data_IF_614897394728
#
_entry.id   IF_614897394728
#
_cell.length_a   1.000
_cell.length_b   1.000
_cell.length_c   1.000
_cell.angle_alpha   90.00
_cell.angle_beta   90.00
_cell.angle_gamma   90.00
#
_symmetry.space_group_name_H-M   'P 1'
#
loop_
_entity.id
_entity.type
_entity.pdbx_description
1 polymer ?
#
# COMPACT_ATOMS: atom_id res chain seq x y z
N UNK A 1 -12.68 -7.33 4.99
CA UNK A 1 -12.69 -6.74 5.31
C UNK A 1 -10.60 -7.22 6.56
N UNK A 2 -10.53 -7.93 7.00
CA UNK A 2 -9.20 -8.45 7.48
C UNK A 2 -8.03 -8.44 6.70
N UNK A 3 -7.94 -8.50 4.87
CA UNK A 3 -7.17 -8.24 4.59
C UNK A 3 -6.69 -6.96 4.32
N UNK A 4 -8.14 -5.66 3.87
CA UNK A 4 -7.37 -4.56 3.61
C UNK A 4 -6.79 -4.34 5.17
N UNK A 5 -7.47 -4.11 5.91
CA UNK A 5 -6.53 -3.64 7.05
C UNK A 5 -5.48 -4.27 7.89
N UNK A 6 -5.04 -5.66 7.43
CA UNK A 6 -3.94 -6.00 7.16
C UNK A 6 -2.59 -5.22 6.84
N UNK A 7 -3.34 -4.95 5.18
CA UNK A 7 -2.31 -4.46 4.69
C UNK A 7 -2.26 -3.06 4.94
N UNK A 8 -3.08 -2.03 5.41
CA UNK A 8 -3.26 -0.75 5.96
C UNK A 8 -2.32 -0.65 7.31
N UNK A 9 -1.84 -1.96 8.14
CA UNK A 9 -0.85 -1.90 9.15
C UNK A 9 0.24 -1.85 8.51
N UNK A 10 0.70 -2.77 7.17
CA UNK A 10 2.34 -3.43 6.72
C UNK A 10 2.66 -1.43 6.31
N UNK A 11 1.10 -0.74 5.39
CA UNK A 11 1.59 0.79 5.01
C UNK A 11 2.25 1.75 6.15
N UNK A 12 1.37 1.40 7.42
CA UNK A 12 1.73 2.46 8.66
C UNK A 12 3.57 2.16 8.69
N UNK A 13 3.72 0.63 9.21
CA UNK A 13 4.59 0.04 9.16
C UNK A 13 5.66 0.63 8.35
N UNK A 14 5.47 0.82 6.75
CA UNK A 14 6.34 1.54 5.87
C UNK A 14 6.48 2.84 5.81
N UNK A 15 5.45 3.64 6.52
CA UNK A 15 5.54 5.01 6.81
C UNK A 15 6.43 5.19 7.83
N UNK A 16 6.19 4.34 8.71
CA UNK A 16 7.23 4.70 9.84
C UNK A 16 8.75 4.32 9.92
N UNK A 17 8.87 3.29 9.19
CA UNK A 17 10.01 3.23 8.36
C UNK A 17 10.63 4.45 7.59
N UNK A 18 10.02 4.91 6.94
CA UNK A 18 10.63 6.35 5.77
C UNK A 18 10.67 7.66 6.98
N UNK A 19 9.96 7.92 7.65
CA UNK A 19 10.05 8.48 8.78
C UNK A 19 11.30 8.45 9.59
N UNK A 20 11.53 7.05 10.06
CA UNK A 20 12.80 6.67 10.88
C UNK A 20 13.72 7.37 9.96
N UNK A 21 13.93 6.77 8.40
CA UNK A 21 15.04 7.18 7.42
C UNK A 21 14.90 8.75 7.13
N UNK A 22 14.20 9.60 7.60
CA UNK A 22 13.84 10.94 7.29
C UNK A 22 15.01 11.39 8.54
N UNK A 23 14.33 11.09 9.65
CA UNK A 23 14.86 11.78 11.18
C UNK A 23 16.06 11.28 11.38
N UNK A 24 16.70 10.19 10.08
CA UNK A 24 18.20 9.54 10.59
C UNK A 24 19.13 10.55 9.78
N UNK A 25 20.05 11.69 10.44
CA UNK A 25 20.72 13.14 9.93
C UNK A 25 21.52 12.48 9.12
N UNK A 26 22.03 12.69 7.82
CA UNK A 26 22.96 12.58 7.27
C UNK A 26 24.10 13.58 7.80
N UNK A 27 25.16 13.04 7.80
CA UNK A 27 26.17 14.03 8.72
C UNK A 27 27.62 13.82 7.70
N UNK A 28 28.26 15.04 7.84
CA UNK A 28 29.83 14.91 6.84
C UNK A 28 30.55 15.56 7.83
N UNK A 29 31.89 14.66 8.79
CA UNK A 29 32.38 15.57 9.90
C UNK A 29 34.13 15.07 9.96
N UNK A 30 34.68 16.10 9.94
CA UNK A 30 36.19 15.73 9.57
C UNK A 30 37.36 16.96 9.90
N UNK A 31 38.73 16.84 10.23
CA UNK A 31 39.63 17.82 10.11
C UNK A 31 40.73 17.05 9.39
N UNK A 32 40.71 17.92 8.76
CA UNK A 32 42.25 18.30 7.71
C UNK A 32 43.07 17.79 8.17
N UNK A 33 44.09 16.86 7.45
CA UNK A 33 45.69 16.62 7.86
C UNK A 33 46.46 17.06 7.97
N UNK A 34 46.49 18.03 7.01
CA UNK A 34 47.64 19.10 6.89
C UNK A 34 47.33 20.80 7.48
N UNK A 35 47.96 21.16 7.90
CA UNK A 35 47.63 22.79 7.71
C UNK A 35 47.15 23.01 6.47
N UNK A 36 46.19 24.36 6.38
CA UNK A 36 45.86 25.16 5.47
C UNK A 36 47.33 25.81 4.81
N UNK A 37 47.03 25.60 3.49
CA UNK A 37 47.71 26.44 2.58
C UNK A 37 47.60 27.21 1.28
N UNK A 38 46.55 28.38 1.24
CA UNK A 38 46.43 28.30 -0.04
C UNK A 38 47.35 28.63 -1.18
N UNK A 39 47.43 28.52 -2.48
CA UNK A 39 47.90 28.52 -3.74
C UNK A 39 48.90 29.90 -3.68
N UNK A 40 49.95 30.01 -3.63
CA UNK A 40 50.28 31.17 -4.25
C UNK A 40 50.73 31.89 -5.30
N UNK A 41 50.38 31.61 -6.20
CA UNK A 41 50.52 31.75 -7.68
C UNK A 41 49.32 32.28 -8.46
N UNK A 42 48.29 31.49 -7.98
CA UNK A 42 46.75 31.40 -8.73
C UNK A 42 45.54 30.99 -7.79
N UNK A 43 44.47 31.20 -8.12
CA UNK A 43 43.48 31.15 -8.00
C UNK A 43 43.40 29.75 -7.33
N UNK A 44 42.19 29.25 -6.45
CA UNK A 44 42.18 27.73 -6.53
C UNK A 44 40.51 27.88 -6.27
N UNK A 45 40.06 26.80 -7.06
CA UNK A 45 38.79 26.47 -7.28
C UNK A 45 38.42 25.36 -6.91
N UNK A 46 37.22 25.20 -5.96
CA UNK A 46 37.22 24.07 -4.82
C UNK A 46 35.46 23.65 -5.56
N UNK A 47 35.31 22.77 -6.25
CA UNK A 47 34.03 22.09 -6.21
C UNK A 47 34.02 21.19 -5.63
N UNK A 48 32.52 21.05 -4.85
CA UNK A 48 31.81 20.23 -3.95
C UNK A 48 30.83 19.86 -4.05
N UNK A 49 29.31 18.98 -3.73
CA UNK A 49 28.43 18.78 -3.69
C UNK A 49 27.74 18.54 -2.16
N UNK A 50 26.72 19.40 -2.06
CA UNK A 50 25.75 19.38 -0.69
C UNK A 50 24.59 18.68 -0.88
N UNK A 51 24.06 17.90 -0.51
CA UNK A 51 23.29 16.70 -0.87
C UNK A 51 22.80 16.16 -2.43
N UNK A 52 23.92 16.32 -2.93
CA UNK A 52 24.03 16.34 -4.21
C UNK A 52 24.17 17.80 -5.32
N UNK A 53 23.82 18.44 -4.72
CA UNK A 53 24.02 19.61 -5.42
C UNK A 53 25.38 20.16 -5.47
N UNK A 54 25.37 20.95 -6.74
CA UNK A 54 26.88 21.50 -7.17
C UNK A 54 26.97 22.71 -6.36
N UNK A 55 28.32 22.69 -5.49
CA UNK A 55 29.40 24.10 -4.93
C UNK A 55 30.11 24.15 -5.41
N UNK A 56 30.32 25.65 -5.81
CA UNK A 56 31.79 25.71 -6.32
C UNK A 56 32.11 27.14 -5.39
N UNK A 57 33.66 27.06 -4.58
CA UNK A 57 34.41 27.76 -4.20
C UNK A 57 35.37 28.33 -4.96
N UNK A 58 35.62 29.49 -4.75
CA UNK A 58 37.33 30.07 -4.86
C UNK A 58 37.85 30.59 -4.06
N UNK A 59 38.86 30.00 -4.40
CA UNK A 59 39.74 31.01 -2.89
C UNK A 59 41.24 31.45 -3.42
N UNK A 60 41.08 32.99 -3.47
CA UNK A 60 42.00 33.39 -4.28
C UNK A 60 43.58 33.49 -3.41
N UNK A 61 44.56 33.65 -4.62
CA UNK A 61 45.97 33.12 -4.30
C UNK A 61 46.20 33.82 -2.76
N UNK A 62 46.90 33.27 -2.06
CA UNK A 62 47.97 34.03 -0.79
C UNK A 62 46.54 33.71 0.23
N UNK A 63 45.32 33.44 0.21
CA UNK A 63 44.35 33.86 1.13
C UNK A 63 44.64 32.84 2.54
N UNK A 64 44.02 33.67 3.60
CA UNK A 64 44.22 33.05 4.80
C UNK A 64 43.02 32.09 5.10
N UNK A 65 43.20 31.40 5.92
CA UNK A 65 42.26 30.06 6.21
C UNK A 65 40.51 30.76 6.64
N UNK A 66 40.61 31.74 6.89
CA UNK A 66 39.15 32.35 7.10
C UNK A 66 38.91 33.07 6.52
N UNK A 67 39.40 33.70 5.36
CA UNK A 67 38.65 33.98 4.22
C UNK A 67 38.39 32.66 2.97
N UNK A 68 39.53 31.34 2.91
CA UNK A 68 38.86 30.36 2.60
C UNK A 68 37.65 29.89 3.07
N UNK A 69 37.54 29.71 4.50
CA UNK A 69 36.22 29.06 5.36
C UNK A 69 35.24 29.84 4.98
N UNK A 70 35.05 31.94 5.02
CA UNK A 70 34.09 32.63 4.30
C UNK A 70 33.87 32.04 2.96
N UNK A 71 34.76 32.27 1.95
CA UNK A 71 34.44 31.47 0.36
C UNK A 71 33.62 30.25 0.69
N UNK A 72 33.99 29.18 1.03
CA UNK A 72 33.36 27.98 1.34
C UNK A 72 32.07 27.59 1.73
N UNK A 73 31.73 28.38 3.05
CA UNK A 73 30.19 28.40 3.68
C UNK A 73 29.34 29.52 2.84
N UNK A 74 29.86 30.79 2.08
CA UNK A 74 29.42 31.06 1.23
C UNK A 74 28.84 30.30 0.14
N UNK A 75 29.65 30.08 -0.57
CA UNK A 75 29.10 28.60 -1.95
C UNK A 75 28.48 27.89 -1.55
N UNK A 76 28.42 27.25 -0.04
CA UNK A 76 27.83 26.06 0.19
C UNK A 76 26.56 26.46 0.75
N UNK A 77 26.43 27.93 1.12
CA UNK A 77 25.08 28.47 1.52
C UNK A 77 24.74 27.86 3.24
N UNK A 78 25.89 27.74 3.87
CA UNK A 78 25.81 26.92 5.38
C UNK A 78 27.20 27.13 6.32
N UNK A 79 27.01 27.28 7.89
CA UNK A 79 28.07 27.45 8.24
C UNK A 79 28.62 25.91 8.71
N UNK A 80 29.45 24.88 7.58
CA UNK A 80 29.86 23.97 7.66
C UNK A 80 31.53 23.79 7.92
N UNK A 81 32.03 24.53 7.08
CA UNK A 81 33.49 24.78 7.14
C UNK A 81 34.27 25.74 8.66
N UNK A 82 34.94 25.19 8.83
CA UNK A 82 35.97 25.80 10.41
C UNK A 82 37.29 25.68 10.58
N UNK A 83 37.74 26.01 11.67
CA UNK A 83 39.50 25.80 11.58
C UNK A 83 39.29 25.65 13.03
N UNK A 84 39.69 24.14 13.25
CA UNK A 84 40.64 23.43 14.27
C UNK A 84 40.71 24.46 15.42
N UNK A 85 41.23 23.73 16.88
CA UNK A 85 41.56 24.38 17.57
C UNK A 85 43.15 24.86 17.54
N UNK A 86 43.88 24.55 16.73
CA UNK A 86 45.20 25.64 16.37
C UNK A 86 45.33 26.52 15.35
N UNK A 87 43.56 26.73 14.60
CA UNK A 87 43.54 27.60 14.03
C UNK A 87 44.36 27.45 12.44
N UNK A 88 44.85 26.35 12.11
CA UNK A 88 45.79 26.45 10.84
C UNK A 88 44.86 25.16 10.27
N UNK A 89 44.17 23.83 10.31
CA UNK A 89 43.32 23.31 9.82
C UNK A 89 41.88 23.17 9.28
N UNK A 90 41.32 22.99 8.42
CA UNK A 90 40.28 22.76 7.90
C UNK A 90 39.57 22.07 8.82
N UNK A 91 38.49 22.52 9.11
CA UNK A 91 37.40 21.48 9.41
C UNK A 91 36.32 21.63 8.53
N UNK A 92 35.70 20.29 8.78
CA UNK A 92 34.57 20.14 8.29
C UNK A 92 33.25 19.80 8.90
N UNK A 93 32.10 20.36 9.65
CA UNK A 93 31.13 19.83 10.50
C UNK A 93 29.50 20.01 9.55
N UNK A 94 28.69 19.25 8.80
CA UNK A 94 28.05 19.24 7.90
C UNK A 94 27.22 18.38 8.73
N UNK A 95 26.00 18.96 8.92
CA UNK A 95 24.59 18.43 8.61
C UNK A 95 23.47 17.90 7.38
N UNK A 96 24.24 17.39 6.36
CA UNK A 96 24.57 16.94 4.78
C UNK A 96 25.72 16.28 4.89
N UNK A 97 25.20 15.64 3.28
CA UNK A 97 26.11 15.00 2.98
C UNK A 97 27.21 16.03 2.03
N UNK A 98 28.33 15.56 2.47
CA UNK A 98 29.37 16.49 1.50
C UNK A 98 30.67 15.60 0.82
N UNK A 99 30.48 15.60 -0.38
CA UNK A 99 31.53 15.16 -1.56
C UNK A 99 32.17 16.14 -2.08
N UNK A 100 33.57 16.00 -2.54
CA UNK A 100 34.48 16.66 -3.42
C UNK A 100 34.46 16.38 -4.97
N UNK A 101 34.52 17.10 -5.95
CA UNK A 101 34.45 16.68 -7.30
C UNK A 101 35.68 15.50 -7.60
N UNK A 102 36.44 16.18 -6.85
CA UNK A 102 38.09 15.81 -7.33
C UNK A 102 38.77 15.50 -6.16
N UNK A 103 39.98 14.88 -6.02
CA UNK A 103 40.95 15.01 -4.80
C UNK A 103 41.72 15.90 -4.90
N UNK A 104 41.90 16.72 -6.26
CA UNK A 104 42.49 18.16 -5.60
C UNK A 104 41.56 19.32 -5.35
N UNK A 105 40.26 18.82 -5.21
CA UNK A 105 39.34 19.84 -4.39
C UNK A 105 39.89 19.30 -3.08
N UNK A 106 39.80 18.24 -2.58
CA UNK A 106 39.84 17.45 -1.37
C UNK A 106 41.68 18.31 -0.19
N UNK A 107 42.70 17.88 -1.29
CA UNK A 107 43.64 18.16 -1.18
C UNK A 107 43.74 20.16 -1.08
N UNK A 108 43.22 20.74 -1.88
CA UNK A 108 43.47 22.16 -1.53
C UNK A 108 42.75 22.40 -0.64
N UNK A 109 42.37 22.05 0.51
CA UNK A 109 41.80 22.24 2.10
C UNK A 109 42.47 21.16 2.50
N UNK A 110 43.21 20.71 2.02
CA UNK A 110 44.47 19.67 3.37
C UNK A 110 43.90 18.59 3.68
N UNK A 111 42.81 18.06 3.14
CA UNK A 111 42.23 16.98 3.26
C UNK A 111 43.34 15.82 2.61
N UNK A 112 43.51 14.52 3.30
CA UNK A 112 44.18 13.46 2.64
C UNK A 112 43.14 13.69 1.44
N UNK A 113 43.38 12.60 -0.15
CA UNK A 113 43.19 12.69 -1.49
C UNK A 113 42.27 11.07 -1.05
N UNK A 114 41.40 11.28 -1.36
CA UNK A 114 40.57 10.20 -1.04
C UNK A 114 41.45 8.79 -1.84
N UNK A 115 41.31 7.44 -1.61
CA UNK A 115 41.83 6.19 -2.00
C UNK A 115 40.89 5.18 -2.75
N UNK A 116 40.97 4.72 -3.64
CA UNK A 116 40.04 4.04 -3.92
C UNK A 116 38.63 4.86 -5.22
N UNK A 117 37.90 3.56 -5.85
CA UNK A 117 36.89 4.06 -6.30
C UNK A 117 35.91 4.86 -6.28
N UNK A 118 35.04 5.47 -6.99
CA UNK A 118 34.39 6.57 -6.01
C UNK A 118 32.73 5.42 -6.13
N UNK A 119 32.50 4.33 -4.95
CA UNK A 119 32.46 3.37 -4.22
C UNK A 119 31.81 3.89 -3.15
N UNK A 120 30.32 4.56 -3.12
CA UNK A 120 29.31 4.01 -1.96
C UNK A 120 28.39 5.01 -2.23
N UNK A 121 28.43 6.20 -2.10
CA UNK A 121 26.42 7.11 -2.04
C UNK A 121 26.73 8.42 -3.03
N UNK A 122 26.41 8.30 -4.43
CA UNK A 122 26.39 9.22 -5.10
C UNK A 122 24.91 9.71 -4.84
N UNK A 123 24.88 10.48 -4.27
CA UNK A 123 23.62 11.74 -4.29
C UNK A 123 22.85 12.38 -5.36
N UNK A 124 22.20 11.50 -6.11
CA UNK A 124 21.33 12.66 -7.28
C UNK A 124 21.55 13.74 -8.27
N UNK A 125 22.64 13.20 -8.52
CA UNK A 125 23.12 14.64 -9.53
C UNK A 125 24.15 13.97 -10.81
N UNK A 126 24.32 12.40 -10.90
CA UNK A 126 24.86 12.00 -12.22
C UNK A 126 26.33 12.77 -11.96
N UNK A 127 26.76 13.12 -11.12
CA UNK A 127 28.28 13.82 -11.16
C UNK A 127 29.25 12.87 -10.69
N UNK A 128 30.48 13.20 -11.42
CA UNK A 128 31.66 12.18 -10.97
C UNK A 128 32.14 12.98 -9.25
N UNK A 129 32.05 12.20 -8.51
CA UNK A 129 32.38 12.33 -7.11
C UNK A 129 33.86 11.50 -6.90
N UNK A 130 34.72 12.18 -6.11
CA UNK A 130 35.81 11.72 -5.59
C UNK A 130 35.85 10.62 -4.58
N UNK A 131 36.51 9.52 -4.47
CA UNK A 131 36.35 8.75 -3.43
C UNK A 131 36.58 9.43 -2.10
N UNK A 132 35.71 9.41 -1.07
CA UNK A 132 35.56 10.27 0.34
C UNK A 132 37.22 10.20 1.05
N UNK A 133 37.75 11.02 1.52
CA UNK A 133 38.58 11.51 2.19
C UNK A 133 38.94 10.43 3.35
N UNK A 134 40.14 9.96 3.85
CA UNK A 134 40.18 9.63 5.41
C UNK A 134 40.03 10.15 6.35
N UNK A 135 40.11 11.29 5.76
CA UNK A 135 39.79 12.29 7.35
C UNK A 135 38.50 12.59 7.11
N UNK A 136 37.54 12.15 6.57
CA UNK A 136 36.08 12.63 6.80
C UNK A 136 35.33 11.58 6.52
N UNK A 137 34.28 11.38 7.47
CA UNK A 137 33.47 10.42 7.93
C UNK A 137 31.69 11.08 7.91
N UNK A 138 31.31 10.27 6.53
CA UNK A 138 30.15 10.28 6.16
C UNK A 138 29.51 9.36 7.31
N UNK A 139 28.01 9.72 8.66
CA UNK A 139 27.46 8.83 8.68
C UNK A 139 26.17 9.48 8.64
N UNK A 140 24.94 8.14 9.00
CA UNK A 140 23.59 8.12 8.52
C UNK A 140 23.05 7.44 7.19
N UNK A 141 24.53 7.25 6.64
CA UNK A 141 23.48 6.18 5.01
C UNK A 141 23.63 5.16 5.32
N UNK A 142 24.59 4.48 5.83
CA UNK A 142 24.43 3.18 6.05
C UNK A 142 22.85 2.54 6.33
N UNK A 143 22.92 3.29 7.40
CA UNK A 143 21.02 3.88 8.43
C UNK A 143 20.14 3.45 7.44
N UNK A 144 19.97 4.67 6.38
CA UNK A 144 19.21 5.15 5.29
C UNK A 144 19.11 4.09 4.78
N UNK A 145 20.15 3.63 3.96
CA UNK A 145 19.89 2.00 3.01
C UNK A 145 19.04 0.50 3.85
N UNK A 146 19.79 0.45 4.98
CA UNK A 146 19.01 -0.18 5.93
C UNK A 146 17.10 -0.34 5.81
N UNK A 147 16.84 1.02 5.88
CA UNK A 147 15.65 1.11 6.29
C UNK A 147 15.07 1.07 4.76
N UNK A 148 15.62 1.17 4.01
CA UNK A 148 15.33 1.21 2.02
C UNK A 148 14.84 -0.21 2.13
N UNK A 149 15.75 -0.74 2.11
CA UNK A 149 15.44 -2.59 2.76
C UNK A 149 14.98 -2.83 3.17
N UNK A 150 14.38 -2.68 4.61
CA UNK A 150 13.06 -2.49 5.24
C UNK A 150 12.15 -2.35 4.49
N UNK A 151 11.90 -1.22 3.97
CA UNK A 151 10.95 -0.79 3.28
C UNK A 151 10.59 -1.56 2.36
N UNK A 152 11.22 -1.72 1.18
CA UNK A 152 11.03 -2.97 0.13
C UNK A 152 10.73 -4.52 0.35
N UNK A 153 11.11 -4.75 1.71
CA UNK A 153 10.75 -5.92 2.67
C UNK A 153 8.91 -5.81 2.48
N UNK A 154 8.59 -4.85 3.57
CA UNK A 154 7.39 -4.25 3.55
C UNK A 154 6.34 -4.44 2.20
N UNK A 155 6.78 -3.81 1.26
CA UNK A 155 5.90 -3.83 0.07
C UNK A 155 5.62 -5.39 -0.43
N UNK A 156 7.16 -6.50 -0.12
CA UNK A 156 6.69 -7.32 -0.61
C UNK A 156 5.63 -7.96 -0.11
N UNK A 157 5.78 -7.83 1.74
CA UNK A 157 4.73 -8.16 2.48
C UNK A 157 3.36 -7.82 2.05
N UNK A 158 3.19 -6.57 1.32
CA UNK A 158 1.83 -5.89 1.02
C UNK A 158 1.59 -6.72 -0.05
N UNK A 159 2.52 -7.08 -0.93
CA UNK A 159 1.74 -7.51 -2.30
C UNK A 159 1.52 -9.44 -1.91
N UNK A 160 1.87 -9.73 -0.71
CA UNK A 160 1.96 -11.68 -0.52
C UNK A 160 0.82 -11.37 -0.52
N UNK A 161 0.41 -10.37 1.09
CA UNK A 161 -0.61 -10.24 2.06
C UNK A 161 -2.15 -10.10 0.44
N UNK A 162 -1.54 -9.40 0.17
CA UNK A 162 -2.56 -9.06 -0.97
C UNK A 162 -3.27 -10.18 -1.90
N UNK A 163 -2.11 -11.23 -2.20
CA UNK A 163 -2.77 -12.01 -2.90
C UNK A 163 -3.28 -13.78 -2.28
N UNK A 164 -2.84 -13.63 -1.15
CA UNK A 164 -2.89 -14.64 -0.08
C UNK A 164 -4.57 -14.23 0.66
N UNK A 165 -5.38 -13.32 0.14
CA UNK A 165 -6.64 -12.72 1.25
C UNK A 165 -7.42 -12.92 0.23
N UNK A 166 -7.45 -14.23 0.21
CA UNK A 166 -8.75 -15.15 -1.25
C UNK A 166 -9.92 -15.93 -0.11
N UNK A 167 -10.93 -16.18 -0.52
CA UNK A 167 -12.33 -16.71 0.27
C UNK A 167 -12.65 -17.63 -0.43
N UNK A 168 -12.54 -19.20 -1.20
CA UNK A 168 -13.18 -20.23 -1.70
C UNK A 168 -12.47 -19.61 -2.99
N UNK A 169 -11.16 -19.74 -3.53
CA UNK A 169 -10.33 -18.83 -4.37
C UNK A 169 -10.98 -17.78 -5.15
N UNK A 170 -11.59 -17.21 -4.43
CA UNK A 170 -11.74 -15.77 -4.77
C UNK A 170 -10.78 -14.54 -4.50
N UNK A 171 -10.40 -13.64 -5.64
CA UNK A 171 -9.63 -12.64 -4.78
C UNK A 171 -9.81 -11.25 -4.82
N UNK A 172 -10.81 -10.60 -4.23
CA UNK A 172 -10.94 -9.43 -4.89
C UNK A 172 -9.75 -7.58 -4.76
N UNK A 173 -8.71 -8.46 -4.38
CA UNK A 173 -7.86 -7.32 -3.86
C UNK A 173 -6.51 -7.48 -4.15
N UNK A 174 -6.41 -8.73 -4.94
CA UNK A 174 -4.94 -9.01 -5.45
C UNK A 174 -4.78 -8.53 -6.98
N UNK A 175 -5.65 -8.15 -7.70
CA UNK A 175 -5.27 -7.21 -9.45
C UNK A 175 -7.09 -6.47 -9.35
N UNK A 176 -6.92 -5.26 -10.16
CA UNK A 176 -7.63 -4.69 -10.97
C UNK A 176 -8.67 -4.91 -12.19
N UNK A 177 -8.19 -6.34 -12.52
CA UNK A 177 -8.60 -6.66 -14.07
C UNK A 177 -10.25 -6.64 -14.08
N UNK A 178 -10.85 -6.18 -15.24
CA UNK A 178 -12.28 -6.32 -15.11
C UNK A 178 -13.35 -7.16 -15.14
N UNK A 179 -12.32 -8.24 -14.79
CA UNK A 179 -12.54 -9.92 -14.89
C UNK A 179 -12.96 -10.69 -14.26
N UNK A 180 -11.52 -9.59 -12.84
CA UNK A 180 -11.81 -10.21 -11.09
C UNK A 180 -12.94 -9.25 -10.76
N UNK A 181 -14.09 -10.06 -10.61
CA UNK A 181 -15.31 -9.50 -10.36
C UNK A 181 -15.58 -10.69 -9.56
N UNK A 182 -16.66 -10.68 -8.30
CA UNK A 182 -17.59 -11.09 -7.44
C UNK A 182 -18.95 -10.46 -8.25
N UNK A 183 -19.70 -11.64 -8.88
CA UNK A 183 -21.20 -11.49 -9.52
C UNK A 183 -22.15 -12.51 -8.62
N UNK A 184 -23.09 -11.44 -8.36
CA UNK A 184 -24.23 -11.62 -6.99
C UNK A 184 -25.22 -11.71 -7.59
N UNK A 185 -26.25 -12.92 -8.11
CA UNK A 185 -27.51 -12.90 -8.49
C UNK A 185 -27.93 -12.37 -7.45
N UNK A 186 -29.61 -11.78 -7.58
CA UNK A 186 -30.48 -11.58 -6.55
C UNK A 186 -31.69 -12.12 -6.73
N UNK A 187 -31.74 -12.53 -7.88
CA UNK A 187 -32.88 -14.02 -8.25
C UNK A 187 -32.67 -14.74 -9.50
N UNK A 188 -33.59 -15.86 -9.32
CA UNK A 188 -33.11 -16.86 -10.30
C UNK A 188 -33.10 -16.51 -11.89
N UNK A 189 -33.46 -15.27 -12.08
CA UNK A 189 -33.14 -15.14 -14.01
C UNK A 189 -31.72 -14.24 -13.98
N UNK A 190 -31.21 -14.05 -12.71
CA UNK A 190 -30.13 -12.94 -13.17
C UNK A 190 -30.48 -11.97 -13.66
N UNK A 191 -31.29 -10.98 -13.43
CA UNK A 191 -32.28 -9.96 -13.99
C UNK A 191 -31.71 -9.00 -12.94
N UNK A 192 -31.17 -8.71 -11.54
CA UNK A 192 -31.03 -8.24 -10.77
C UNK A 192 -29.75 -8.88 -10.37
N UNK A 193 -28.99 -8.22 -10.19
CA UNK A 193 -27.24 -8.27 -9.46
C UNK A 193 -26.56 -7.52 -9.21
N UNK A 194 -25.47 -7.92 -8.57
CA UNK A 194 -24.71 -7.17 -8.36
C UNK A 194 -23.10 -7.53 -8.43
N UNK A 195 -22.42 -6.72 -9.53
CA UNK A 195 -20.64 -7.43 -10.03
C UNK A 195 -19.81 -5.97 -8.75
N UNK A 196 -19.55 -7.03 -8.01
CA UNK A 196 -18.36 -6.53 -6.82
C UNK A 196 -17.14 -6.77 -7.54
N UNK A 197 -16.99 -5.05 -8.38
CA UNK A 197 -15.57 -5.68 -9.22
C UNK A 197 -13.94 -5.22 -7.74
N UNK A 198 -12.92 -6.43 -8.56
CA UNK A 198 -12.20 -6.40 -7.83
C UNK A 198 -10.93 -4.86 -8.09
N UNK A 199 -9.95 -4.89 -6.76
CA UNK A 199 -8.90 -3.72 -6.72
C UNK A 199 -7.72 -4.34 -6.90
N UNK A 200 -6.61 -3.55 -7.20
CA UNK A 200 -5.05 -4.14 -6.91
C UNK A 200 -5.33 -3.20 -6.00
N UNK A 201 -4.56 -4.22 -4.62
CA UNK A 201 -4.39 -3.24 -3.43
C UNK A 201 -2.80 -3.92 -3.43
N UNK A 202 -2.18 -4.66 -4.34
CA UNK A 202 -0.69 -4.94 -3.87
C UNK A 202 -0.07 -3.71 -4.11
N UNK A 203 1.62 -3.83 -3.62
CA UNK A 203 2.49 -2.93 -3.89
C UNK A 203 2.63 -1.49 -5.64
N UNK A 204 2.55 -2.69 -6.35
CA UNK A 204 2.07 -2.12 -7.46
C UNK A 204 0.90 -1.23 -7.95
N UNK A 205 -0.24 -1.53 -7.64
CA UNK A 205 -1.54 -1.30 -7.78
C UNK A 205 -1.61 0.03 -6.56
N UNK A 206 -1.05 -0.12 -5.75
CA UNK A 206 -1.22 1.07 -5.11
C UNK A 206 0.07 1.91 -4.97
N UNK A 207 0.35 2.12 -6.06
CA UNK A 207 1.67 2.86 -7.08
C UNK A 207 2.94 3.07 -5.91
N UNK A 208 3.63 1.53 -5.15
CA UNK A 208 4.19 1.78 -4.59
C UNK A 208 5.62 1.14 -4.85
N UNK A 209 6.49 2.04 -5.36
CA UNK A 209 7.79 1.52 -6.11
C UNK A 209 8.64 1.23 -4.57
N UNK A 210 10.01 -0.16 -5.72
CA UNK A 210 10.79 -0.38 -4.14
C UNK A 210 11.87 0.72 -4.63
N UNK A 211 12.21 0.89 -3.70
CA UNK A 211 13.54 1.72 -3.07
C UNK A 211 15.42 0.87 -3.51
N UNK A 212 15.71 0.99 -4.99
CA UNK A 212 17.12 0.09 -5.08
C UNK A 212 18.00 1.27 -5.87
N UNK A 213 19.25 0.86 -5.22
CA UNK A 213 20.16 1.70 -6.03
C UNK A 213 20.50 2.75 -5.27
N UNK A 214 21.57 3.39 -5.61
CA UNK A 214 22.58 4.96 -5.57
C UNK A 214 21.43 5.71 -6.40
N UNK A 215 21.32 7.12 -6.17
CA UNK A 215 20.40 8.20 -6.43
C UNK A 215 21.31 8.37 -7.75
N UNK A 216 21.43 8.22 -9.10
CA UNK A 216 22.40 7.85 -9.95
C UNK A 216 22.06 8.18 -11.04
N UNK A 217 22.00 10.06 -12.08
CA UNK A 217 21.07 10.00 -12.95
C UNK A 217 20.29 10.87 -13.03
N UNK A 218 19.31 10.56 -12.16
CA UNK A 218 17.73 11.45 -12.23
C UNK A 218 17.76 12.08 -11.10
N UNK A 219 17.12 12.96 -10.94
CA UNK A 219 17.07 13.84 -9.60
C UNK A 219 15.59 12.89 -8.76
N UNK A 220 15.20 12.00 -9.30
CA UNK A 220 13.35 11.10 -8.85
C UNK A 220 13.95 9.79 -8.78
N UNK A 221 15.38 8.86 -8.78
CA UNK A 221 15.96 7.87 -8.47
C UNK A 221 16.24 7.73 -6.91
N UNK A 222 15.02 7.30 -6.50
CA UNK A 222 14.47 6.86 -5.26
C UNK A 222 15.57 6.57 -4.15
N UNK A 223 17.11 5.93 -4.64
CA UNK A 223 18.00 5.72 -4.35
C UNK A 223 17.88 4.56 -2.81
N UNK A 224 18.94 4.75 -1.87
CA UNK A 224 18.76 4.30 -0.06
C UNK A 224 18.39 5.30 0.88
N UNK A 225 17.01 5.95 0.30
CA UNK A 225 16.86 7.26 1.23
C UNK A 225 17.92 8.90 1.45
N UNK A 226 19.19 8.07 0.29
CA UNK A 226 19.87 9.53 0.30
C UNK A 226 19.13 11.13 0.33
N UNK A 227 18.33 11.31 -0.52
CA UNK A 227 17.98 12.45 -0.53
C UNK A 227 16.82 12.31 0.24
N UNK A 228 16.29 13.83 1.24
CA UNK A 228 15.21 13.80 1.87
C UNK A 228 13.67 14.35 1.18
N UNK A 229 14.03 14.42 0.29
CA UNK A 229 13.29 14.38 -1.07
C UNK A 229 12.50 13.27 -1.29
N UNK A 230 13.53 12.53 -1.46
CA UNK A 230 12.94 10.75 -2.09
C UNK A 230 12.13 10.61 -0.79
N UNK A 231 12.59 10.42 0.49
CA UNK A 231 11.85 10.05 1.58
C UNK A 231 10.33 10.19 1.64
N UNK A 232 10.10 11.99 1.79
CA UNK A 232 8.99 12.71 1.15
C UNK A 232 8.15 12.30 0.09
N UNK A 233 8.62 11.81 -0.68
CA UNK A 233 8.05 11.45 -2.11
C UNK A 233 7.33 9.98 -1.28
N UNK A 234 8.55 9.42 -1.08
CA UNK A 234 7.41 8.28 -0.82
C UNK A 234 6.56 8.17 0.54
N UNK A 235 7.51 8.84 1.47
CA UNK A 235 5.89 9.14 2.59
C UNK A 235 4.40 9.62 2.03
N UNK A 236 4.73 10.30 0.65
CA UNK A 236 3.13 10.87 0.26
C UNK A 236 2.75 9.98 -0.60
N UNK A 237 3.71 9.03 -1.45
CA UNK A 237 2.97 8.00 -1.79
C UNK A 237 2.58 6.87 -0.79
N UNK A 238 3.06 6.72 0.36
CA UNK A 238 2.28 5.85 1.27
C UNK A 238 1.20 6.50 1.61
N UNK A 239 1.03 7.81 1.97
CA UNK A 239 -0.64 8.16 2.45
C UNK A 239 -1.29 8.11 1.20
N UNK A 240 -1.07 8.61 -0.07
CA UNK A 240 -2.08 7.84 -1.05
C UNK A 240 -2.29 6.38 -0.94
N UNK A 241 -1.55 5.59 -0.70
CA UNK A 241 -2.33 4.22 -1.03
C UNK A 241 -2.78 3.69 0.39
N UNK A 242 -2.70 4.57 1.70
CA UNK A 242 -3.56 4.21 2.60
C UNK A 242 -4.83 5.30 2.20
N UNK A 243 -5.67 6.11 1.46
CA UNK A 243 -6.37 6.38 1.26
C UNK A 243 -6.98 5.90 -0.06
N UNK A 244 -6.34 5.25 -1.11
CA UNK A 244 -6.92 3.95 -1.43
C UNK A 244 -7.44 2.76 -1.38
N UNK A 245 -6.57 2.55 -0.10
CA UNK A 245 -7.36 1.42 0.78
C UNK A 245 -9.02 1.96 1.63
N UNK A 246 -8.67 3.02 2.02
CA UNK A 246 -9.93 3.22 2.79
C UNK A 246 -11.12 3.37 1.89
N UNK A 247 -10.66 3.84 0.66
CA UNK A 247 -11.68 4.00 -0.44
C UNK A 247 -12.87 2.72 -0.94
N UNK A 248 -11.38 2.06 -0.99
CA UNK A 248 -11.53 0.56 -1.66
C UNK A 248 -12.91 -0.36 -0.29
N UNK A 249 -12.28 -0.16 1.40
CA UNK A 249 -12.91 -0.58 2.07
C UNK A 249 -14.78 0.00 2.24
N UNK A 250 -14.60 1.17 1.86
CA UNK A 250 -15.92 2.06 1.87
C UNK A 250 -17.27 1.59 0.51
N UNK A 251 -15.91 1.26 -0.26
CA UNK A 251 -16.77 0.84 -1.43
C UNK A 251 -17.31 -0.80 -1.17
N UNK A 252 -16.53 -1.80 -0.91
CA UNK A 252 -16.72 -3.11 -0.15
C UNK A 252 -17.89 -3.20 0.95
N UNK A 253 -17.68 -2.01 1.59
CA UNK A 253 -18.76 -1.92 2.54
C UNK A 253 -20.20 -1.66 2.08
N UNK A 254 -20.39 -0.67 0.99
CA UNK A 254 -21.42 -0.22 0.44
C UNK A 254 -21.89 -1.42 -0.16
N UNK A 255 -21.07 -2.24 -0.64
CA UNK A 255 -21.70 -3.38 -2.05
C UNK A 255 -22.27 -5.06 -0.87
N UNK A 256 -21.58 -4.61 0.41
CA UNK A 256 -22.37 -5.33 1.34
C UNK A 256 -23.01 -5.17 1.78
N UNK A 257 -23.25 -3.91 2.48
CA UNK A 257 -24.73 -3.64 3.20
C UNK A 257 -26.02 -3.59 1.63
N UNK A 258 -25.71 -3.54 0.44
CA UNK A 258 -26.70 -3.91 -0.85
C UNK A 258 -26.91 -5.40 -0.60
N UNK A 259 -26.07 -6.18 -0.63
CA UNK A 259 -25.98 -7.76 -0.54
C UNK A 259 -27.16 -8.52 0.80
N UNK A 260 -26.70 -7.20 2.30
CA UNK A 260 -27.27 -7.42 3.56
C UNK A 260 -28.84 -7.55 2.96
N UNK A 261 -29.38 -6.31 2.51
CA UNK A 261 -30.78 -5.79 2.19
C UNK A 261 -31.45 -6.72 0.91
N UNK A 262 -30.64 -6.82 0.74
CA UNK A 262 -31.52 -8.04 -0.35
C UNK A 262 -31.59 -9.18 0.00
N UNK A 263 -30.66 -9.90 0.91
CA UNK A 263 -30.40 -11.12 1.71
C UNK A 263 -31.71 -11.17 2.22
N UNK A 264 -32.18 -9.73 3.38
CA UNK A 264 -33.51 -9.89 4.42
C UNK A 264 -34.77 -9.93 3.37
N UNK A 265 -34.39 -9.05 2.28
CA UNK A 265 -36.18 -8.71 1.42
C UNK A 265 -36.42 -10.28 0.50
N UNK A 266 -35.05 -10.97 0.27
CA UNK A 266 -35.28 -12.40 0.09
C UNK A 266 -35.88 -13.54 0.85
N UNK A 267 -35.45 -13.39 1.84
CA UNK A 267 -35.93 -14.76 3.04
C UNK A 267 -36.91 -13.90 3.72
N UNK A 268 -37.54 -12.51 3.51
CA UNK A 268 -39.06 -12.15 3.74
C UNK A 268 -39.63 -12.50 2.76
N UNK A 269 -39.26 -12.54 1.44
CA UNK A 269 -40.41 -12.84 0.53
C UNK A 269 -40.35 -14.56 0.08
N UNK A 270 -39.61 -15.07 0.88
CA UNK A 270 -39.71 -16.84 0.49
C UNK A 270 -40.45 -17.22 1.73
N UNK A 271 -40.41 -16.43 2.96
CA UNK A 271 -41.65 -16.71 3.83
C UNK A 271 -43.22 -16.45 3.48
N UNK A 272 -43.32 -15.32 2.33
CA UNK A 272 -44.31 -14.61 2.35
C UNK A 272 -44.90 -16.25 1.27
N UNK A 273 -44.21 -16.58 0.38
CA UNK A 273 -44.39 -17.08 -0.21
C UNK A 273 -44.96 -18.61 -0.33
N UNK A 274 -43.97 -19.22 1.15
CA UNK A 274 -44.46 -20.50 1.40
C UNK A 274 -45.82 -20.34 2.27
N UNK A 275 -45.68 -19.58 3.26
CA UNK A 275 -46.94 -19.35 3.91
C UNK A 275 -48.66 -18.96 2.67
N UNK A 276 -48.11 -18.89 1.08
CA UNK A 276 -48.94 -18.23 0.31
C UNK A 276 -49.64 -19.64 -0.34
N UNK A 277 -48.46 -20.69 -0.31
CA UNK A 277 -48.36 -21.76 -1.28
C UNK A 277 -49.04 -22.80 -0.54
N UNK A 278 -48.86 -22.49 1.21
CA UNK A 278 -49.52 -23.63 1.79
C UNK A 278 -51.35 -23.34 2.35
N UNK A 279 -51.59 -22.26 1.80
CA UNK A 279 -52.64 -21.77 1.96
C UNK A 279 -53.30 -21.69 0.61
N UNK A 280 -52.73 -21.90 0.14
CA UNK A 280 -53.69 -22.90 -1.76
C UNK A 280 -53.53 -23.97 -2.13
N UNK A 281 -52.39 -24.63 -1.35
CA UNK A 281 -52.76 -26.10 -0.88
C UNK A 281 -53.33 -26.51 0.08
N UNK A 282 -53.29 -26.29 1.04
CA UNK A 282 -53.60 -26.95 2.03
C UNK A 282 -55.50 -26.72 1.69
N UNK A 283 -55.66 -28.29 2.27
CA UNK A 283 -57.16 -28.20 2.52
C UNK A 283 -57.84 -28.23 3.74
N UNK A 284 -59.15 -27.20 4.10
CA UNK A 284 -59.40 -27.10 5.30
C UNK A 284 -59.94 -28.60 5.96
N UNK A 285 -59.01 -28.56 6.55
CA UNK A 285 -59.52 -30.56 7.46
C UNK A 285 -60.55 -30.33 7.81
N UNK A 286 -61.20 -29.10 8.43
CA UNK A 286 -62.65 -29.07 9.33
C UNK A 286 -63.76 -29.37 8.25
N UNK A 287 -63.71 -28.83 6.84
CA UNK A 287 -64.42 -28.97 5.86
C UNK A 287 -64.25 -30.51 5.17
N UNK A 288 -63.20 -30.41 4.98
CA UNK A 288 -63.01 -31.85 4.03
C UNK A 288 -63.60 -33.16 5.14
N UNK A 289 -63.60 -32.78 6.28
CA UNK A 289 -64.04 -33.61 7.33
C UNK A 289 -65.08 -33.80 7.47
N UNK A 290 -65.86 -32.51 7.51
CA UNK A 290 -67.69 -32.69 7.20
C UNK A 290 -68.06 -33.34 5.76
N UNK A 291 -67.29 -32.71 4.86
CA UNK A 291 -67.92 -33.63 3.57
C UNK A 291 -67.29 -34.94 3.55
N UNK A 292 -65.96 -35.50 4.42
CA UNK A 292 -65.78 -36.93 4.59
C UNK A 292 -67.27 -37.30 4.95
N UNK A 293 -67.95 -36.76 6.55
CA UNK A 293 -68.98 -37.43 7.48
C UNK A 293 -69.76 -37.67 6.46
N UNK A 294 -70.28 -36.36 5.86
CA UNK A 294 -71.57 -36.19 4.60
C UNK A 294 -71.36 -37.43 3.79
N UNK A 295 -70.41 -37.69 2.95
CA UNK A 295 -70.07 -38.65 1.99
C UNK A 295 -70.26 -39.67 2.61
N UNK A 296 -69.95 -40.34 3.29
CA UNK A 296 -69.72 -41.27 4.26
C UNK A 296 -71.39 -41.91 4.60
N UNK A 297 -72.20 -40.77 4.99
CA UNK A 297 -73.79 -40.61 5.35
C UNK A 297 -74.47 -40.82 4.44
N UNK A 298 -74.13 -40.72 2.68
CA UNK A 298 -74.98 -40.24 1.63
C UNK A 298 -74.46 -41.86 1.02
N UNK A 299 -73.26 -42.76 1.18
CA UNK A 299 -73.04 -43.88 1.15
C UNK A 299 -73.62 -45.13 1.46
N UNK A 300 -73.85 -44.92 3.00
CA UNK A 300 -74.90 -45.56 4.08
C UNK A 300 -76.03 -45.95 3.39
N UNK A 301 -76.60 -44.17 3.48
CA UNK A 301 -78.02 -44.08 2.56
C UNK A 301 -78.13 -44.69 1.01
N UNK A 302 -77.09 -44.73 0.11
CA UNK A 302 -77.02 -45.14 -1.15
C UNK A 302 -77.23 -47.02 -0.89
N UNK A 303 -75.97 -47.31 0.11
CA UNK A 303 -76.24 -48.63 -0.22
C UNK A 303 -77.93 -49.22 0.70
N UNK A 304 -78.23 -48.31 1.61
CA UNK A 304 -79.99 -48.72 2.51
C UNK A 304 -80.94 -48.70 1.30
N UNK A 305 -80.72 -47.64 0.27
CA UNK A 305 -81.78 -47.30 -0.82
C UNK A 305 -81.64 -48.61 -1.54
N UNK A 306 -80.58 -49.12 -1.82
CA UNK A 306 -80.07 -50.28 -3.00
C UNK A 306 -80.81 -51.39 -2.54
N UNK A 307 -80.52 -51.48 -1.33
CA UNK A 307 -81.14 -52.91 -0.51
C UNK A 307 -82.76 -52.48 -0.35
N UNK A 308 -83.31 -51.51 -0.12
CA UNK A 308 -84.80 -51.37 0.01
C UNK A 308 -85.14 -51.80 -1.13
N UNK A 309 -84.34 -50.85 -2.74
CA UNK A 309 -84.83 -51.22 -3.97
C UNK A 309 -84.98 -52.96 -4.48
N UNK A 310 -83.36 -53.30 -4.68
CA UNK A 310 -83.69 -54.85 -4.32
C UNK A 310 -84.55 -55.81 -3.34
N UNK A 311 -84.94 -55.71 -2.36
CA UNK A 311 -85.84 -56.35 -1.63
C UNK A 311 -87.40 -55.52 -1.98
N UNK A 312 -88.18 -54.51 -2.70
CA UNK A 312 -88.93 -54.11 -3.18
C UNK A 312 -88.93 -54.65 -4.59
N UNK A 313 -88.36 -54.98 -5.45
CA UNK A 313 -88.24 -56.13 -6.62
C UNK A 313 -88.39 -57.13 -6.77
N UNK A 314 -87.73 -57.74 -4.99
CA UNK A 314 -88.06 -59.79 -4.70
C UNK A 314 -89.57 -59.02 -4.29
N UNK A 315 -90.21 -58.26 -3.49
CA UNK A 315 -91.45 -58.36 -2.68
C UNK A 315 -92.70 -58.22 -4.52
N UNK A 316 -92.26 -58.13 -5.17
CA UNK A 316 -92.90 -57.33 -6.93
C UNK A 316 -93.29 -59.07 -7.20
N UNK A 317 -91.96 -59.69 -7.19
CA UNK A 317 -91.70 -60.96 -7.51
C UNK A 317 -92.65 -62.23 -7.00
N UNK A 318 -92.66 -61.54 -6.01
CA UNK A 318 -93.24 -62.50 -4.64
C UNK A 318 -95.05 -62.58 -4.81
N UNK A 319 -95.31 -61.22 -5.21
CA UNK A 319 -96.70 -60.68 -5.37
C UNK A 319 -96.91 -61.05 -6.78
N UNK A 320 -96.75 -61.05 -7.64
CA UNK A 320 -96.77 -62.01 -9.05
C UNK A 320 -96.92 -63.65 -9.13
N UNK A 321 -96.58 -64.21 -7.99
CA UNK A 321 -96.66 -65.69 -7.81
C UNK A 321 -97.71 -66.47 -7.31
#
# INVERSE_FOLDING_TARGET
NQGITSIQKLIDSAKSTANQALSTQITTTGTAGTDFAASTSSNTTVNFYVNGATKTATIASGSTIDAAITALNTAAGSTMFSKDTSGKKMVLNASSAVEFATTGDQTALGFAAGTGSATADKYGTGNTVAASSSNLTIAGVDTRAKLAEQYNSLLIQITQLAKDASFNGVNLISNGDPTNKLHISFNEKDTANLDVQGKDLTSDGLKLNPINGNSGTTANGQGFFLLDADVKTTLTGLSTASDTLRSASSTFGSNLSVVQNRQDFTKRLVNILDTGASNLTNADLNEEAANSQALSTRQSLGISALSLANQAQQGILQLLR
#
